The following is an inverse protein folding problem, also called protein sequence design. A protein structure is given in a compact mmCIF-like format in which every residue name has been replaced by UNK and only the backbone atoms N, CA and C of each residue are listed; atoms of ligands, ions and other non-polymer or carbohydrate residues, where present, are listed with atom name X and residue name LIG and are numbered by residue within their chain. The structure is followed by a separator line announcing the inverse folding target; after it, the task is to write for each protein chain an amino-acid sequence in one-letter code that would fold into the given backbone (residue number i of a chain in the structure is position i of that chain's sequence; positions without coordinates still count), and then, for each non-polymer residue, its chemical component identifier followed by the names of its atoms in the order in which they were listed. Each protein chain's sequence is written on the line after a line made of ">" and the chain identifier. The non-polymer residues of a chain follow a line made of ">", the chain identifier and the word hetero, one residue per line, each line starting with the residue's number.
data_IF_225126733442
#
_entry.id   IF_225126733442
#
_cell.length_a   1.000
_cell.length_b   1.000
_cell.length_c   1.000
_cell.angle_alpha   90.00
_cell.angle_beta   90.00
_cell.angle_gamma   90.00
#
_symmetry.space_group_name_H-M   'P 1'
#
loop_
_entity.id
_entity.type
_entity.pdbx_description
1 polymer ?
#
# COMPACT_ATOMS: atom_id res chain seq x y z
N UNK A 1 -3.10 8.17 26.50
CA UNK A 1 -3.91 8.83 26.15
C UNK A 1 -3.89 8.55 24.41
N UNK A 2 -4.47 7.75 24.07
CA UNK A 2 -4.12 7.44 22.61
C UNK A 2 -3.81 8.74 21.82
N UNK A 3 -2.28 8.61 21.33
CA UNK A 3 -1.65 9.64 20.37
C UNK A 3 -2.71 9.63 18.94
N UNK A 4 -3.00 11.17 18.98
CA UNK A 4 -3.85 11.59 17.95
C UNK A 4 -2.71 11.36 16.24
N UNK A 5 -4.16 10.70 15.63
CA UNK A 5 -3.05 10.64 14.04
C UNK A 5 -4.19 11.53 13.10
N UNK A 6 -3.41 12.40 12.40
CA UNK A 6 -4.10 13.32 11.85
C UNK A 6 -3.87 12.70 10.16
N UNK A 7 -4.98 12.62 9.22
CA UNK A 7 -4.63 11.77 7.91
C UNK A 7 -5.41 12.72 6.79
N UNK A 8 -4.21 12.91 6.07
CA UNK A 8 -4.19 13.81 5.26
C UNK A 8 -3.60 13.49 3.87
N UNK A 9 -3.70 14.24 2.64
CA UNK A 9 -3.36 14.26 1.26
C UNK A 9 -1.67 14.51 1.39
N UNK A 10 -0.91 13.75 0.46
CA UNK A 10 0.65 14.06 0.58
C UNK A 10 0.90 15.31 -0.05
N UNK A 11 1.81 16.28 0.28
CA UNK A 11 2.39 17.09 -0.38
C UNK A 11 3.69 16.66 -0.97
N UNK A 12 4.20 17.62 -1.67
CA UNK A 12 5.88 17.02 -2.22
C UNK A 12 6.62 16.82 -1.28
N UNK A 13 7.00 18.13 -0.48
CA UNK A 13 7.59 18.02 1.24
C UNK A 13 7.50 16.90 1.64
N UNK A 14 6.48 15.83 1.69
CA UNK A 14 6.65 14.76 2.09
C UNK A 14 7.11 13.71 1.91
N UNK A 15 7.81 13.72 0.66
CA UNK A 15 8.67 12.93 -0.11
C UNK A 15 10.29 12.92 0.53
N UNK A 16 10.66 14.05 1.40
CA UNK A 16 11.80 14.07 1.38
C UNK A 16 12.34 13.03 2.96
N UNK A 17 11.11 13.62 3.60
CA UNK A 17 10.77 13.46 5.04
C UNK A 17 10.73 11.46 4.80
N UNK A 18 10.14 10.92 3.99
CA UNK A 18 9.49 9.46 4.06
C UNK A 18 10.49 9.02 3.27
N UNK A 19 11.11 8.82 2.29
CA UNK A 19 12.35 8.40 2.12
C UNK A 19 13.56 8.06 2.20
N UNK A 20 13.85 8.93 3.58
CA UNK A 20 14.93 8.58 4.07
C UNK A 20 14.85 7.69 5.08
N UNK A 21 13.39 7.54 5.52
CA UNK A 21 12.85 6.40 6.59
C UNK A 21 12.89 4.98 5.88
N UNK A 22 12.28 4.87 5.04
CA UNK A 22 11.21 4.09 4.21
C UNK A 22 11.51 2.89 3.68
N UNK A 23 13.23 2.27 4.15
CA UNK A 23 13.85 1.04 3.68
C UNK A 23 13.92 0.50 5.46
N UNK A 24 13.74 1.04 6.20
CA UNK A 24 13.69 1.21 8.19
C UNK A 24 12.13 0.17 8.07
N UNK A 25 11.14 1.47 7.74
CA UNK A 25 9.70 0.78 7.99
C UNK A 25 9.78 -0.92 6.77
N UNK A 26 10.35 -0.53 5.68
CA UNK A 26 10.18 -1.93 5.03
C UNK A 26 11.31 -3.02 5.55
N UNK A 27 11.55 -2.89 6.81
CA UNK A 27 12.36 -4.53 7.27
C UNK A 27 13.90 -4.04 7.18
N UNK A 28 14.52 -3.00 6.41
CA UNK A 28 16.07 -2.62 6.16
C UNK A 28 15.62 -3.28 4.54
N UNK A 29 14.83 -3.61 3.62
CA UNK A 29 14.54 -3.99 2.42
C UNK A 29 14.79 -2.49 1.55
N UNK A 30 15.81 -2.41 0.95
CA UNK A 30 15.85 -1.06 0.00
C UNK A 30 15.07 -1.19 -1.35
N UNK A 31 13.95 -0.07 -0.19
CA UNK A 31 12.30 -0.21 -0.52
C UNK A 31 12.19 1.91 -0.91
N UNK A 32 12.87 2.30 -0.73
CA UNK A 32 12.92 3.43 -1.51
C UNK A 32 12.72 4.06 -2.52
N UNK A 33 13.04 3.03 -4.07
CA UNK A 33 12.95 3.32 -5.12
C UNK A 33 11.54 3.03 -5.47
N UNK A 34 10.77 2.45 -4.24
CA UNK A 34 9.20 2.48 -4.88
C UNK A 34 8.58 3.87 -4.92
N UNK A 35 9.23 4.56 -3.97
CA UNK A 35 9.08 6.03 -3.47
C UNK A 35 9.45 7.37 -4.38
N UNK A 36 8.74 7.35 -5.61
CA UNK A 36 9.24 8.36 -6.59
C UNK A 36 9.05 9.69 -6.13
N UNK A 37 9.42 11.07 -6.07
CA UNK A 37 8.71 11.94 -5.81
C UNK A 37 7.23 11.88 -7.24
N UNK A 38 7.03 11.75 -7.75
CA UNK A 38 6.13 11.64 -9.03
C UNK A 38 4.35 11.27 -8.18
N UNK A 39 4.52 10.28 -7.19
CA UNK A 39 3.27 9.49 -6.44
C UNK A 39 2.93 11.37 -5.79
N UNK A 40 3.77 11.97 -4.78
CA UNK A 40 4.10 13.13 -4.10
C UNK A 40 3.37 14.02 -4.70
N UNK A 41 3.43 14.00 -6.31
CA UNK A 41 3.00 15.32 -6.73
C UNK A 41 1.59 14.87 -8.02
N UNK A 42 1.48 13.83 -8.38
CA UNK A 42 0.36 13.34 -9.67
C UNK A 42 -0.87 12.51 -9.07
N UNK A 43 -0.45 12.22 -8.12
CA UNK A 43 -0.96 10.45 -7.23
C UNK A 43 -1.42 11.00 -6.01
N UNK A 44 -1.82 12.35 -5.45
CA UNK A 44 -2.48 12.70 -4.64
C UNK A 44 -3.64 12.73 -4.12
N UNK A 45 -4.85 12.13 -5.51
CA UNK A 45 -5.96 12.99 -5.15
C UNK A 45 -6.63 11.29 -4.72
N UNK A 46 -5.78 9.69 -4.79
CA UNK A 46 -6.11 8.47 -3.89
C UNK A 46 -5.29 8.29 -3.22
N UNK A 47 -4.28 9.30 -2.72
CA UNK A 47 -2.92 8.82 -1.77
C UNK A 47 -3.24 9.62 -0.63
N UNK A 48 -2.71 8.91 0.43
CA UNK A 48 -2.93 9.30 2.07
C UNK A 48 -1.51 8.87 3.12
N UNK A 49 -1.15 10.00 3.97
CA UNK A 49 -0.63 10.56 4.80
C UNK A 49 -1.33 10.37 6.48
N UNK A 50 -0.78 9.72 7.01
CA UNK A 50 -0.77 9.32 8.70
C UNK A 50 0.16 9.95 9.16
N UNK A 51 -0.22 11.72 9.90
CA UNK A 51 0.79 12.05 10.48
C UNK A 51 0.44 12.33 12.19
N UNK A 52 1.27 12.39 12.90
CA UNK A 52 1.38 12.84 14.78
C UNK A 52 0.57 14.46 14.52
N UNK A 53 0.67 14.55 15.89
CA UNK A 53 0.15 15.84 15.90
C UNK A 53 1.10 17.38 15.67
N UNK A 54 2.54 16.73 16.04
CA UNK A 54 3.75 17.33 15.71
C UNK A 54 4.18 17.44 13.86
N UNK A 55 3.50 16.84 13.19
CA UNK A 55 3.59 16.68 11.25
C UNK A 55 4.43 15.44 11.14
N UNK A 56 4.93 15.16 12.61
CA UNK A 56 5.74 13.59 11.60
C UNK A 56 4.64 12.66 11.32
N UNK A 57 5.30 12.04 9.98
CA UNK A 57 4.84 11.54 8.99
C UNK A 57 4.51 9.98 9.47
N UNK A 58 3.50 8.72 9.99
CA UNK A 58 3.90 7.59 10.68
C UNK A 58 3.28 6.88 9.85
N UNK A 59 2.91 6.75 8.32
CA UNK A 59 2.23 5.90 7.93
C UNK A 59 1.62 6.51 6.22
N UNK A 60 2.05 5.90 5.51
CA UNK A 60 1.46 6.39 3.87
C UNK A 60 0.66 4.64 3.23
N UNK A 61 -0.54 5.59 2.73
CA UNK A 61 -0.49 4.40 1.11
C UNK A 61 -0.90 5.80 0.08
N UNK A 62 -0.08 4.94 -0.91
CA UNK A 62 0.00 5.83 -2.13
C UNK A 62 -0.64 4.67 -3.21
N UNK A 63 -1.34 5.32 -4.10
CA UNK A 63 -1.69 4.19 -4.74
C UNK A 63 -2.62 4.83 -6.21
N UNK A 64 -3.28 4.85 -7.18
CA UNK A 64 -4.31 5.22 -8.37
C UNK A 64 -5.03 3.96 -8.40
N UNK A 65 -6.03 5.23 -9.87
CA UNK A 65 -6.93 4.29 -10.81
C UNK A 65 -6.06 3.52 -11.85
N UNK A 66 -6.03 2.99 -12.54
CA UNK A 66 -5.75 2.06 -13.77
C UNK A 66 -6.01 2.59 -14.71
N UNK A 67 -5.29 3.33 -15.75
CA UNK A 67 -5.32 4.12 -17.03
C UNK A 67 -5.92 3.38 -17.96
N UNK A 68 -5.04 1.77 -18.29
CA UNK A 68 -5.59 0.87 -19.16
C UNK A 68 -6.89 0.16 -18.28
N UNK A 69 -7.13 -0.04 -17.34
CA UNK A 69 -8.64 -0.64 -16.60
C UNK A 69 -8.74 0.08 -15.79
N UNK A 70 -9.36 1.45 -15.70
CA UNK A 70 -10.15 1.99 -14.70
C UNK A 70 -11.10 1.27 -13.67
N UNK A 71 -11.41 0.14 -14.36
CA UNK A 71 -11.92 -0.44 -13.17
C UNK A 71 -11.15 -0.83 -11.90
N UNK A 72 -9.76 -1.35 -12.53
CA UNK A 72 -8.90 -1.93 -11.22
C UNK A 72 -8.23 -0.37 -10.54
N UNK A 73 -8.14 -0.08 -9.60
CA UNK A 73 -7.20 0.53 -8.58
C UNK A 73 -6.11 -0.42 -8.02
N UNK A 74 -4.85 0.21 -8.05
CA UNK A 74 -3.98 -0.24 -7.30
C UNK A 74 -2.92 0.56 -6.22
N UNK A 75 -3.46 -0.29 -4.94
CA UNK A 75 -2.67 0.09 -4.14
C UNK A 75 -0.80 -0.18 -4.16
N UNK A 76 -0.10 0.85 -4.21
CA UNK A 76 1.31 0.57 -4.88
C UNK A 76 2.02 0.82 -3.87
N UNK A 77 1.59 1.30 -2.81
CA UNK A 77 2.32 1.19 -1.48
C UNK A 77 1.46 1.14 -0.16
N UNK A 78 1.57 0.65 0.41
CA UNK A 78 1.29 0.64 1.71
C UNK A 78 2.38 0.05 3.00
N UNK A 79 2.40 1.31 4.11
CA UNK A 79 3.31 1.66 5.17
C UNK A 79 3.00 2.11 6.42
N UNK A 80 3.44 1.78 7.61
CA UNK A 80 3.58 2.40 8.48
C UNK A 80 4.91 1.75 9.44
N UNK A 81 4.99 3.12 10.05
CA UNK A 81 6.17 3.28 11.41
C UNK A 81 6.13 2.23 12.22
N UNK A 82 7.30 1.35 12.26
CA UNK A 82 7.27 0.09 12.75
C UNK A 82 6.83 1.01 14.42
N UNK A 83 6.73 1.52 14.93
CA UNK A 83 6.61 2.07 15.95
C UNK A 83 5.19 2.15 16.68
N UNK A 84 4.49 2.74 15.03
CA UNK A 84 2.77 3.23 15.32
C UNK A 84 2.23 1.63 14.79
N UNK A 85 2.54 0.61 14.51
CA UNK A 85 1.71 -0.62 13.66
C UNK A 85 0.78 -1.49 15.11
N UNK A 86 -0.13 -1.87 14.65
CA UNK A 86 -0.84 -2.54 15.81
C UNK A 86 -1.56 -1.18 16.01
N UNK A 87 -2.15 -0.18 15.90
CA UNK A 87 -3.13 1.00 16.34
C UNK A 87 -3.94 0.97 15.22
N UNK A 88 -4.04 0.28 14.52
CA UNK A 88 -5.29 0.90 13.46
C UNK A 88 -4.96 1.63 12.43
N UNK A 89 -3.83 2.41 12.24
CA UNK A 89 -3.04 3.06 11.28
C UNK A 89 -3.10 2.66 9.68
N UNK A 90 -2.68 1.58 9.22
CA UNK A 90 -2.36 0.70 8.10
C UNK A 90 -4.17 0.33 7.66
N UNK A 91 -4.59 0.15 8.46
CA UNK A 91 -6.35 -0.63 8.42
C UNK A 91 -7.03 1.20 8.12
N UNK A 92 -6.59 2.27 8.90
CA UNK A 92 -7.91 3.24 8.31
C UNK A 92 -6.61 3.70 6.83
N UNK A 93 -5.96 3.79 6.36
CA UNK A 93 -4.95 4.08 5.50
C UNK A 93 -5.58 3.62 4.26
N UNK A 94 -5.77 1.79 4.30
CA UNK A 94 -6.12 1.25 3.60
C UNK A 94 -8.16 1.76 3.13
N UNK A 95 -8.61 1.73 4.09
CA UNK A 95 -10.08 2.10 3.69
C UNK A 95 -10.18 3.45 3.04
N UNK A 96 -9.10 4.45 3.87
CA UNK A 96 -8.98 5.74 2.89
C UNK A 96 -9.45 5.74 1.72
N UNK A 97 -7.54 4.83 1.14
CA UNK A 97 -7.66 4.46 -0.46
C UNK A 97 -8.97 3.53 -1.24
N UNK A 98 -9.28 3.00 -0.37
CA UNK A 98 -10.28 1.82 -1.19
C UNK A 98 -11.82 3.09 -1.27
N UNK A 99 -11.62 3.84 -0.31
CA UNK A 99 -13.34 4.90 -0.41
C UNK A 99 -12.36 5.34 -1.67
N UNK A 100 -11.54 6.16 -1.97
CA UNK A 100 -11.60 7.38 -2.92
C UNK A 100 -11.53 6.18 -4.36
N UNK A 101 -10.78 4.98 -4.31
CA UNK A 101 -10.71 4.25 -5.89
C UNK A 101 -12.34 3.61 -6.02
N UNK A 102 -13.42 3.20 -4.87
CA UNK A 102 -14.50 3.16 -5.72
C UNK A 102 -15.23 4.56 -5.54
N UNK A 103 -15.13 5.88 -5.09
CA UNK A 103 -15.44 7.23 -5.65
C UNK A 103 -15.34 7.22 -7.49
N UNK A 104 -14.19 6.86 -7.89
CA UNK A 104 -13.57 7.14 -8.86
C UNK A 104 -13.81 5.72 -9.78
N UNK A 105 -14.70 4.79 -9.37
CA UNK A 105 -15.64 4.28 -10.08
C UNK A 105 -14.33 2.32 -10.18
N UNK A 106 -13.73 2.14 -9.95
CA UNK A 106 -13.18 1.52 -9.09
C UNK A 106 -13.98 0.34 -8.85
N UNK A 107 -13.69 -0.83 -9.08
CA UNK A 107 -14.48 -2.15 -8.57
C UNK A 107 -13.62 -3.23 -7.69
N UNK A 108 -12.15 -3.32 -7.97
CA UNK A 108 -11.24 -4.05 -7.97
C UNK A 108 -10.01 -3.23 -7.50
N UNK A 109 -9.24 -3.53 -6.52
CA UNK A 109 -8.48 -2.97 -5.73
C UNK A 109 -6.98 -4.31 -6.18
N UNK A 110 -6.31 -3.55 -6.22
CA UNK A 110 -4.78 -5.16 -6.48
C UNK A 110 -3.32 -3.97 -5.68
N UNK A 111 -2.83 -5.23 -5.05
CA UNK A 111 -1.73 -4.96 -4.57
C UNK A 111 -0.35 -6.22 -4.47
N UNK A 112 0.72 -5.46 -4.81
CA UNK A 112 1.68 -6.49 -4.16
C UNK A 112 2.40 -6.37 -3.01
N UNK A 113 3.15 -7.40 -2.86
CA UNK A 113 4.01 -7.31 -1.43
C UNK A 113 5.24 -8.40 -2.01
N UNK A 114 6.25 -7.99 -1.35
CA UNK A 114 7.44 -9.21 -1.78
C UNK A 114 6.74 -10.32 -1.01
N UNK A 115 7.35 -11.81 -1.45
CA UNK A 115 6.82 -12.79 -1.51
C UNK A 115 7.09 -13.48 -0.01
N UNK A 116 8.27 -13.09 0.21
CA UNK A 116 8.66 -13.33 1.60
C UNK A 116 8.42 -12.65 2.97
N UNK A 117 7.72 -11.89 2.69
CA UNK A 117 7.33 -11.05 3.82
C UNK A 117 5.87 -11.29 4.54
N UNK A 118 5.85 -12.17 5.10
CA UNK A 118 4.81 -12.65 5.72
C UNK A 118 3.93 -11.40 6.33
N UNK A 119 4.63 -10.54 7.09
CA UNK A 119 4.04 -9.82 8.38
C UNK A 119 2.55 -8.57 7.55
N UNK A 120 3.57 -8.33 6.12
CA UNK A 120 2.74 -7.57 4.92
C UNK A 120 1.24 -8.15 4.58
N UNK A 121 2.07 -9.34 4.53
CA UNK A 121 0.63 -10.36 3.28
C UNK A 121 -0.34 -10.95 4.83
N UNK A 122 0.42 -11.13 5.77
CA UNK A 122 -1.29 -11.29 7.08
C UNK A 122 -1.95 -9.94 7.21
N UNK A 123 -1.19 -8.57 7.14
CA UNK A 123 -1.93 -7.61 7.46
C UNK A 123 -2.88 -7.56 5.83
N UNK A 124 -2.52 -7.27 4.65
CA UNK A 124 -3.58 -7.22 3.55
C UNK A 124 -4.54 -8.39 3.54
N UNK A 125 -4.41 -9.33 4.30
CA UNK A 125 -5.68 -10.48 4.22
C UNK A 125 -6.32 -10.05 5.54
N UNK A 126 -5.90 -9.35 6.29
CA UNK A 126 -6.78 -9.05 7.46
C UNK A 126 -7.68 -7.93 7.10
N UNK A 127 -6.79 -6.84 6.29
CA UNK A 127 -8.07 -5.85 5.29
C UNK A 127 -8.70 -6.46 4.46
N UNK A 128 -9.05 -7.47 4.26
CA UNK A 128 -9.83 -8.50 2.86
C UNK A 128 -9.11 -8.57 1.83
N UNK A 129 -8.16 -8.17 1.65
CA UNK A 129 -7.17 -8.76 0.58
C UNK A 129 -7.00 -10.26 0.08
N UNK A 130 -6.89 -11.08 -0.78
CA UNK A 130 -6.47 -12.36 -1.16
C UNK A 130 -5.62 -12.51 -1.99
N UNK A 131 -4.90 -13.92 -2.15
CA UNK A 131 -3.73 -13.71 -2.78
C UNK A 131 -4.65 -14.12 -4.07
N UNK A 132 -3.66 -14.11 -5.81
CA UNK A 132 -4.31 -14.32 -6.61
C UNK A 132 -3.69 -15.27 -6.62
N UNK A 133 -4.68 -16.28 -7.39
CA UNK A 133 -4.36 -17.71 -7.84
C UNK A 133 -4.60 -17.86 -9.26
N UNK A 134 -3.53 -18.14 -9.97
CA UNK A 134 -3.20 -17.81 -11.45
C UNK A 134 -2.54 -19.08 -12.12
N UNK A 135 -2.97 -19.79 -13.04
CA UNK A 135 -1.74 -21.62 -13.45
C UNK A 135 -0.61 -20.87 -13.73
N UNK A 136 -0.15 -20.04 -14.68
CA UNK A 136 0.89 -19.53 -14.95
C UNK A 136 1.61 -18.96 -13.48
N UNK A 137 1.36 -19.02 -12.10
CA UNK A 137 1.86 -18.60 -10.73
C UNK A 137 2.56 -19.58 -10.48
N UNK A 138 3.85 -19.30 -9.98
CA UNK A 138 5.19 -20.00 -9.25
C UNK A 138 4.45 -20.17 -8.19
N UNK A 139 5.15 -21.40 -7.22
CA UNK A 139 5.31 -21.34 -5.68
C UNK A 139 6.33 -20.99 -5.36
N UNK A 140 6.43 -19.92 -4.39
CA UNK A 140 7.68 -19.01 -4.31
C UNK A 140 7.15 -19.15 -2.61
N UNK A 141 8.17 -19.33 -1.39
CA UNK A 141 7.42 -19.29 -0.16
C UNK A 141 6.37 -19.98 0.08
N UNK A 142 6.01 -20.69 -0.36
CA UNK A 142 4.46 -21.52 0.03
C UNK A 142 3.22 -20.78 -0.52
N UNK A 143 3.64 -19.98 -1.52
CA UNK A 143 2.20 -19.25 -2.17
C UNK A 143 2.49 -18.70 -3.61
N UNK A 144 1.50 -18.55 -4.29
CA UNK A 144 1.57 -18.30 -5.52
C UNK A 144 2.25 -16.49 -5.63
N UNK A 145 3.05 -16.44 -6.59
CA UNK A 145 3.92 -15.56 -6.72
C UNK A 145 4.87 -15.38 -8.48
N UNK A 146 4.90 -13.86 -8.39
CA UNK A 146 5.52 -13.68 -10.08
C UNK A 146 7.44 -13.55 -9.61
N UNK A 147 7.80 -14.34 -10.07
CA UNK A 147 8.95 -14.03 -10.06
C UNK A 147 10.11 -12.80 -10.51
N UNK A 148 11.36 -12.54 -10.48
CA UNK A 148 11.30 -11.29 -10.93
C UNK A 148 10.54 -10.32 -11.30
N UNK A 149 9.88 -9.88 -10.40
CA UNK A 149 8.84 -9.09 -10.78
C UNK A 149 9.33 -7.72 -11.49
N UNK A 150 10.22 -6.76 -10.94
CA UNK A 150 11.18 -5.77 -10.58
C UNK A 150 12.86 -5.54 -11.02
N UNK A 151 12.70 -6.76 -11.06
CA UNK A 151 13.97 -7.16 -11.60
C UNK A 151 14.43 -8.54 -10.74
N UNK A 152 15.87 -9.26 -11.10
CA UNK A 152 16.09 -10.02 -10.48
C UNK A 152 16.09 -10.62 -8.94
N UNK A 153 15.67 -11.53 -8.54
CA UNK A 153 15.19 -11.79 -7.22
C UNK A 153 14.22 -11.12 -6.54
N UNK A 154 13.41 -10.01 -7.26
CA UNK A 154 12.15 -9.16 -6.41
C UNK A 154 11.02 -9.89 -6.90
N UNK A 155 10.83 -11.03 -5.84
CA UNK A 155 9.88 -12.04 -6.16
C UNK A 155 7.93 -11.20 -5.30
N UNK A 156 7.14 -11.20 -6.38
CA UNK A 156 5.67 -10.86 -5.44
C UNK A 156 4.78 -11.62 -5.77
N UNK A 157 4.06 -11.50 -4.38
CA UNK A 157 2.80 -12.08 -4.05
C UNK A 157 1.85 -10.73 -4.86
N UNK A 158 0.87 -10.86 -5.25
CA UNK A 158 -0.20 -10.17 -5.86
C UNK A 158 -1.69 -10.52 -5.20
N UNK A 159 -2.11 -9.69 -4.54
CA UNK A 159 -3.32 -9.52 -3.52
C UNK A 159 -4.18 -8.93 -4.19
N UNK A 160 -5.88 -9.44 -4.46
CA UNK A 160 -6.75 -8.32 -4.50
C UNK A 160 -8.02 -8.40 -3.66
N UNK A 161 -8.70 -7.58 -3.31
CA UNK A 161 -9.91 -7.16 -2.98
C UNK A 161 -10.83 -6.27 -3.66
N UNK A 162 -12.00 -6.85 -3.50
CA UNK A 162 -13.22 -6.50 -4.75
C UNK A 162 -14.25 -5.41 -3.97
N UNK A 163 -14.18 -4.03 -4.19
CA UNK A 163 -14.95 -2.60 -3.86
C UNK A 163 -16.50 -3.11 -3.78
N UNK A 164 -17.18 -4.19 -4.24
CA UNK A 164 -18.55 -4.12 -5.01
C UNK A 164 -19.48 -4.32 -3.39
N UNK A 165 -18.89 -4.59 -2.16
CA UNK A 165 -19.44 -4.69 -0.93
C UNK A 165 -19.49 -3.60 -0.11
N UNK A 166 -19.09 -2.02 -0.88
CA UNK A 166 -19.01 -1.25 0.17
C UNK A 166 -20.41 -0.29 -0.67
N UNK A 167 -21.06 -0.89 -1.38
CA UNK A 167 -22.78 -0.46 -1.97
C UNK A 167 -24.49 -0.86 -0.68
N UNK A 168 -23.75 -0.22 0.46
CA UNK A 168 -24.96 -0.44 1.28
C UNK A 168 -25.38 0.42 2.24
#
# INVERSE_FOLDING_TARGET
>A
MAEAIDYRRPTDADHDAIVRRFDDWAGGRTARQLLSRHWFRHFTGTSWIAAREDGRVVGIAIGFVGQDDPLVAVLHVIAVDPRHRRRGVGSELVARFMRDAGTRGATTVRTTSWADDRPTIRFLEAVGFHLVEQPDRQRLYGMPALADYDGPGDDRAELERSLESMAE
#
